data_IF_548027193959
#
_entry.id   IF_548027193959
#
_cell.length_a   1.000
_cell.length_b   1.000
_cell.length_c   1.000
_cell.angle_alpha   90.00
_cell.angle_beta   90.00
_cell.angle_gamma   90.00
#
_symmetry.space_group_name_H-M   'P 1'
#
loop_
_entity.id
_entity.type
_entity.pdbx_description
1 polymer ?
#
# COMPACT_ATOMS: atom_id res chain seq x y z
N UNK A 1 -67.08 15.98 13.51
CA UNK A 1 -65.99 16.57 13.63
C UNK A 1 -64.07 15.83 13.91
N UNK A 2 -63.89 14.76 12.87
CA UNK A 2 -63.24 13.61 12.70
C UNK A 2 -61.92 14.21 11.41
N UNK A 3 -61.41 15.24 12.27
CA UNK A 3 -59.48 15.58 11.48
C UNK A 3 -59.32 15.28 12.43
N UNK A 4 -58.42 14.25 13.36
CA UNK A 4 -57.29 13.97 14.14
C UNK A 4 -56.74 13.06 13.97
N UNK A 5 -56.89 12.29 13.11
CA UNK A 5 -56.03 10.71 13.29
C UNK A 5 -55.20 10.33 12.14
N UNK A 6 -54.84 11.32 11.00
CA UNK A 6 -54.41 11.22 10.17
C UNK A 6 -52.85 12.10 10.18
N UNK A 7 -53.16 12.47 10.74
CA UNK A 7 -51.29 13.34 11.36
C UNK A 7 -50.17 12.55 11.89
N UNK A 8 -50.78 11.63 12.54
CA UNK A 8 -50.00 10.70 13.64
C UNK A 8 -48.89 9.54 13.51
N UNK A 9 -49.76 8.60 11.97
CA UNK A 9 -49.38 7.59 11.38
C UNK A 9 -47.89 7.79 10.72
N UNK A 10 -47.81 9.46 9.86
CA UNK A 10 -46.45 9.46 9.14
C UNK A 10 -45.20 10.29 10.20
N UNK A 11 -45.98 10.81 11.27
CA UNK A 11 -44.67 10.95 12.37
C UNK A 11 -44.34 9.54 13.23
N UNK A 12 -44.99 8.79 13.10
CA UNK A 12 -44.87 7.29 13.49
C UNK A 12 -43.76 6.64 12.45
N UNK A 13 -44.32 6.21 11.18
CA UNK A 13 -43.80 5.94 10.10
C UNK A 13 -42.12 6.80 9.65
N UNK A 14 -41.88 7.86 10.02
CA UNK A 14 -40.69 8.52 9.88
C UNK A 14 -39.79 8.19 11.11
N UNK A 15 -40.15 7.85 12.24
CA UNK A 15 -39.41 7.98 13.54
C UNK A 15 -38.70 6.21 13.74
N UNK A 16 -39.61 5.01 12.51
CA UNK A 16 -39.51 3.80 12.75
C UNK A 16 -38.43 4.01 11.54
N UNK A 17 -38.37 4.24 10.59
CA UNK A 17 -37.51 4.66 9.19
C UNK A 17 -36.05 5.18 10.01
N UNK A 18 -36.30 6.33 10.74
CA UNK A 18 -34.97 6.67 11.04
C UNK A 18 -34.39 5.64 12.13
N UNK A 19 -34.96 5.08 13.32
CA UNK A 19 -35.02 3.88 13.84
C UNK A 19 -34.03 2.81 12.77
N UNK A 20 -34.50 2.34 12.30
CA UNK A 20 -34.09 1.35 10.79
C UNK A 20 -32.91 1.68 9.84
N UNK A 21 -32.78 2.90 9.89
CA UNK A 21 -31.53 3.38 9.14
C UNK A 21 -30.26 3.46 10.54
N UNK A 22 -30.42 4.12 11.34
CA UNK A 22 -29.60 4.37 12.44
C UNK A 22 -29.05 2.86 12.79
N UNK A 23 -30.19 1.29 12.93
CA UNK A 23 -29.96 0.18 13.17
C UNK A 23 -28.70 -0.38 12.19
N UNK A 24 -29.23 0.12 10.92
CA UNK A 24 -28.52 -0.43 10.26
C UNK A 24 -26.96 0.06 9.85
N UNK A 25 -26.71 1.46 10.08
CA UNK A 25 -25.52 2.05 10.17
C UNK A 25 -24.44 1.27 11.62
N UNK A 26 -25.45 0.96 12.82
CA UNK A 26 -24.80 0.97 13.66
C UNK A 26 -24.14 -0.98 13.61
N UNK A 27 -25.37 -1.40 12.52
CA UNK A 27 -25.23 -2.93 12.59
C UNK A 27 -23.76 -3.09 11.50
N UNK A 28 -23.57 -2.29 10.39
CA UNK A 28 -22.13 -2.13 9.47
C UNK A 28 -21.33 -1.63 10.19
N UNK A 29 -21.41 -0.62 10.85
CA UNK A 29 -20.31 -0.58 11.96
C UNK A 29 -19.77 -1.43 12.84
N UNK A 30 -20.65 -2.05 13.62
CA UNK A 30 -20.30 -3.31 14.40
C UNK A 30 -20.05 -4.33 13.88
N UNK A 31 -20.30 -4.88 12.83
CA UNK A 31 -20.23 -6.19 12.21
C UNK A 31 -18.81 -6.00 11.07
N UNK A 32 -18.38 -4.85 10.51
CA UNK A 32 -17.54 -4.42 9.55
C UNK A 32 -16.13 -4.87 10.56
N UNK A 33 -15.15 -4.59 10.33
CA UNK A 33 -13.55 -4.60 10.31
C UNK A 33 -13.18 -3.12 10.62
N UNK A 34 -12.18 -2.69 11.37
CA UNK A 34 -11.41 -1.56 10.95
C UNK A 34 -10.99 -1.30 10.06
N UNK A 35 -10.26 -2.31 9.07
CA UNK A 35 -10.01 -1.72 7.77
C UNK A 35 -11.17 -1.72 6.59
N UNK A 36 -12.14 -1.93 6.97
CA UNK A 36 -13.59 -1.88 6.12
C UNK A 36 -14.11 -0.19 6.62
N UNK A 37 -13.95 0.24 7.44
CA UNK A 37 -14.60 1.72 7.97
C UNK A 37 -13.52 2.78 7.70
N UNK A 38 -12.29 2.06 8.58
CA UNK A 38 -11.12 3.00 8.38
C UNK A 38 -10.26 2.62 7.30
N UNK A 39 -9.99 2.97 5.98
CA UNK A 39 -9.19 2.45 4.84
C UNK A 39 -7.97 3.14 5.98
N UNK A 40 -7.41 1.58 6.42
CA UNK A 40 -6.16 1.34 6.56
C UNK A 40 -5.45 0.70 5.39
N UNK A 41 -5.02 1.82 4.36
CA UNK A 41 -3.72 1.59 3.17
C UNK A 41 -4.43 0.68 1.92
N UNK A 42 -4.95 1.73 0.85
CA UNK A 42 -5.05 0.70 -0.10
C UNK A 42 -3.51 1.15 -0.72
N UNK A 43 -2.94 0.36 -1.13
CA UNK A 43 -1.01 0.28 -0.89
C UNK A 43 -0.85 0.72 -2.16
N UNK A 44 -0.51 1.87 -2.17
CA UNK A 44 -0.69 2.63 -3.68
C UNK A 44 1.19 1.95 -4.46
N UNK A 45 1.01 1.44 -5.41
CA UNK A 45 2.49 0.81 -5.92
C UNK A 45 2.49 1.97 -7.22
N UNK A 46 3.40 2.99 -6.64
CA UNK A 46 4.13 4.54 -7.57
C UNK A 46 5.44 4.20 -8.01
N UNK A 47 5.33 5.03 -9.43
CA UNK A 47 7.11 5.53 -9.99
C UNK A 47 7.16 6.65 -9.77
N UNK A 48 6.39 7.22 -9.02
CA UNK A 48 6.50 8.76 -8.76
C UNK A 48 6.51 8.86 -7.14
N UNK A 49 7.36 9.81 -6.42
CA UNK A 49 7.53 10.11 -4.88
C UNK A 49 5.78 10.99 -4.41
N UNK A 50 6.32 12.16 -5.13
CA UNK A 50 5.83 13.60 -4.60
C UNK A 50 4.23 13.86 -5.51
N UNK A 51 4.07 12.87 -6.26
CA UNK A 51 2.63 12.81 -7.03
C UNK A 51 2.12 11.50 -7.77
N UNK A 52 0.92 11.42 -8.10
CA UNK A 52 0.31 10.39 -8.48
C UNK A 52 1.31 10.20 -10.08
N UNK A 53 1.70 9.25 -10.70
CA UNK A 53 2.40 9.22 -12.13
C UNK A 53 1.16 9.03 -12.75
N UNK A 54 -0.73 8.56 -12.45
CA UNK A 54 -1.24 8.43 -13.57
C UNK A 54 -1.06 6.77 -14.22
N UNK A 55 -0.22 5.85 -13.38
CA UNK A 55 -0.01 4.88 -13.64
C UNK A 55 -0.10 3.74 -12.57
N UNK A 56 -0.47 4.50 -11.24
CA UNK A 56 -0.94 3.67 -9.93
C UNK A 56 -1.31 2.08 -9.72
N UNK A 57 -1.04 1.41 -9.08
CA UNK A 57 -1.99 0.07 -9.22
C UNK A 57 -1.98 0.29 -8.00
N UNK A 58 -3.33 0.35 -7.36
CA UNK A 58 -4.20 -0.12 -6.00
C UNK A 58 -4.11 -1.46 -5.75
N UNK A 59 -3.71 -1.83 -5.06
CA UNK A 59 -3.81 -3.15 -4.10
C UNK A 59 -4.08 -3.26 -2.64
N UNK A 60 -4.98 -3.79 -2.12
CA UNK A 60 -5.58 -3.69 -0.94
C UNK A 60 -4.43 -5.10 -0.63
N UNK A 61 -3.48 -4.51 0.02
CA UNK A 61 -2.63 -6.18 0.41
C UNK A 61 -3.03 -6.59 1.47
N UNK A 62 -3.29 -7.57 0.95
CA UNK A 62 -3.60 -8.43 2.74
C UNK A 62 -2.34 -8.50 3.49
N UNK A 63 -0.67 -7.98 3.23
CA UNK A 63 0.09 -7.83 3.91
C UNK A 63 0.60 -6.57 4.34
N UNK A 64 1.39 -6.48 5.32
CA UNK A 64 1.75 -5.05 5.70
C UNK A 64 3.67 -4.96 5.32
N UNK A 65 4.18 -4.02 5.14
CA UNK A 65 5.44 -3.91 4.33
C UNK A 65 6.49 -4.59 5.61
N UNK A 66 6.93 -5.46 5.96
CA UNK A 66 7.47 -5.85 7.28
C UNK A 66 8.71 -4.64 7.88
N UNK A 67 8.36 -4.66 8.83
CA UNK A 67 8.86 -3.86 10.15
C UNK A 67 10.58 -4.27 10.22
N UNK A 68 11.30 -3.93 10.59
CA UNK A 68 12.67 -3.97 10.72
C UNK A 68 12.96 -5.52 11.33
N UNK A 69 12.75 -6.30 12.12
CA UNK A 69 12.14 -7.64 12.53
C UNK A 69 12.13 -8.73 10.92
N UNK A 70 10.90 -8.41 10.67
CA UNK A 70 10.28 -8.70 8.95
C UNK A 70 10.51 -8.95 7.57
N UNK A 71 12.04 -7.59 7.36
CA UNK A 71 12.78 -7.56 6.83
C UNK A 71 14.10 -8.21 7.29
N UNK A 72 14.24 -8.68 8.34
CA UNK A 72 15.48 -9.63 8.87
C UNK A 72 15.26 -10.98 8.58
N UNK A 73 14.17 -11.17 8.20
CA UNK A 73 13.61 -12.54 8.03
C UNK A 73 13.42 -12.52 6.30
N UNK A 74 13.31 -11.21 5.88
CA UNK A 74 13.54 -11.36 4.08
C UNK A 74 14.57 -12.69 3.57
N UNK A 75 14.69 -13.70 3.10
CA UNK A 75 15.20 -14.99 2.28
C UNK A 75 16.47 -14.45 1.77
N UNK A 76 17.61 -14.90 2.79
CA UNK A 76 19.03 -15.29 2.11
C UNK A 76 18.99 -15.88 0.97
N UNK A 77 17.83 -16.73 0.44
CA UNK A 77 17.63 -17.68 -0.57
C UNK A 77 16.61 -17.54 -0.99
N UNK A 78 16.78 -17.77 -2.35
CA UNK A 78 15.37 -18.09 -2.82
C UNK A 78 15.21 -18.26 -4.48
N UNK A 79 14.73 -19.43 -5.21
CA UNK A 79 14.61 -20.08 -6.16
C UNK A 79 16.38 -20.04 -7.11
N UNK A 80 16.69 -19.39 -7.46
CA UNK A 80 18.31 -19.58 -7.47
C UNK A 80 19.09 -18.31 -7.34
N UNK A 81 18.38 -17.61 -6.41
CA UNK A 81 19.31 -16.28 -5.75
C UNK A 81 19.68 -16.63 -4.57
N UNK A 82 21.18 -16.07 -4.70
CA UNK A 82 21.45 -16.52 -3.19
C UNK A 82 22.08 -15.13 -2.77
N UNK A 83 21.91 -14.79 -1.27
CA UNK A 83 22.23 -13.74 -1.18
C UNK A 83 24.38 -13.50 -1.23
N UNK A 84 24.65 -12.94 -1.43
CA UNK A 84 26.63 -12.85 -1.86
C UNK A 84 26.74 -11.89 -0.77
N UNK A 85 26.23 -10.52 -0.41
CA UNK A 85 26.37 -9.85 0.63
C UNK A 85 25.23 -8.57 1.16
N UNK A 86 25.62 -8.64 2.61
CA UNK A 86 24.61 -7.42 3.26
C UNK A 86 25.29 -6.27 3.93
N UNK A 87 24.95 -5.26 3.89
CA UNK A 87 25.28 -4.28 4.00
C UNK A 87 24.81 -3.76 5.21
N UNK A 88 25.51 -2.99 6.40
CA UNK A 88 24.74 -2.15 7.71
C UNK A 88 25.19 -1.45 7.20
N UNK A 89 24.09 -0.61 7.43
CA UNK A 89 23.48 1.52 6.63
C UNK A 89 22.99 1.52 7.94
N UNK A 90 22.92 0.94 9.16
CA UNK A 90 22.20 1.59 10.43
C UNK A 90 22.15 3.11 10.51
N UNK A 91 23.60 3.48 10.52
CA UNK A 91 24.20 5.09 11.24
C UNK A 91 23.72 6.01 9.91
N UNK A 92 23.63 5.27 7.98
CA UNK A 92 23.11 6.08 7.55
C UNK A 92 21.43 5.92 7.56
N UNK A 93 20.93 5.23 8.08
CA UNK A 93 19.39 4.89 8.00
C UNK A 93 19.26 5.83 9.42
N UNK A 94 19.85 6.38 10.58
CA UNK A 94 19.25 7.36 11.53
C UNK A 94 19.62 8.62 11.11
N UNK A 95 21.15 8.90 10.11
CA UNK A 95 21.22 10.41 9.38
C UNK A 95 20.11 10.63 8.43
N UNK A 96 19.65 9.49 7.75
CA UNK A 96 18.35 9.59 6.92
C UNK A 96 17.18 10.18 7.37
N UNK A 97 16.82 9.69 8.70
CA UNK A 97 15.46 9.42 9.77
C UNK A 97 14.62 9.21 9.03
N UNK A 98 14.80 7.40 8.35
CA UNK A 98 14.64 6.36 7.82
C UNK A 98 13.77 5.49 9.06
N UNK A 99 12.82 4.72 9.19
CA UNK A 99 12.61 3.86 10.38
C UNK A 99 13.18 2.38 9.92
N UNK A 100 13.72 2.30 8.33
CA UNK A 100 13.86 1.17 8.24
C UNK A 100 15.40 1.47 6.58
N UNK A 101 16.50 0.96 6.16
CA UNK A 101 17.10 0.44 5.77
C UNK A 101 17.55 -0.81 5.58
N UNK A 102 17.45 -1.34 4.67
CA UNK A 102 17.74 -2.99 3.95
C UNK A 102 18.21 -2.72 2.60
N UNK A 103 19.90 -3.11 2.74
CA UNK A 103 20.92 -3.39 1.29
C UNK A 103 21.70 -4.13 1.52
N UNK A 104 20.97 -4.86 0.45
CA UNK A 104 21.62 -6.57 -0.15
C UNK A 104 21.99 -7.18 -1.50
N UNK A 105 23.15 -7.77 -1.29
CA UNK A 105 23.30 -8.28 -2.95
C UNK A 105 23.07 -9.36 -3.23
N UNK A 106 22.87 -10.37 -4.18
CA UNK A 106 22.44 -11.14 -4.65
C UNK A 106 22.64 -11.78 -5.78
N UNK A 107 23.00 -12.61 -5.82
CA UNK A 107 23.76 -13.33 -7.41
C UNK A 107 23.09 -14.87 -7.51
N UNK A 108 23.22 -15.27 -8.61
CA UNK A 108 22.65 -16.85 -9.00
C UNK A 108 23.29 -17.02 -10.03
N UNK A 109 23.76 -18.81 -10.12
CA UNK A 109 24.75 -19.44 -10.92
C UNK A 109 24.70 -19.21 -12.46
N UNK A 110 25.43 -18.30 -12.80
CA UNK A 110 25.53 -18.14 -14.45
C UNK A 110 25.55 -16.96 -14.63
N UNK A 111 25.34 -16.18 -13.48
CA UNK A 111 25.67 -14.86 -13.55
C UNK A 111 26.68 -14.07 -12.62
N UNK A 112 27.59 -13.19 -13.22
CA UNK A 112 28.81 -12.44 -13.40
C UNK A 112 28.90 -11.11 -12.21
N UNK A 113 27.33 -10.63 -12.24
CA UNK A 113 27.60 -9.76 -11.34
C UNK A 113 26.49 -9.99 -10.14
N UNK A 114 26.87 -9.06 -9.06
CA UNK A 114 25.73 -9.13 -8.20
C UNK A 114 24.73 -8.16 -8.69
N UNK A 115 23.21 -8.64 -8.19
CA UNK A 115 22.21 -7.97 -8.13
C UNK A 115 21.72 -7.21 -7.01
N UNK A 116 21.97 -5.47 -6.60
CA UNK A 116 21.71 -5.04 -5.55
C UNK A 116 20.43 -4.89 -5.49
N UNK A 117 19.61 -4.85 -3.98
CA UNK A 117 18.76 -4.70 -3.80
C UNK A 117 18.34 -3.75 -2.20
N UNK A 118 17.72 -2.74 -2.08
CA UNK A 118 17.64 -1.21 -1.26
C UNK A 118 16.02 -1.42 -1.26
N UNK A 119 15.56 -1.28 0.18
CA UNK A 119 14.51 -1.46 0.64
C UNK A 119 14.69 -0.18 1.67
N UNK A 120 14.15 1.39 1.67
CA UNK A 120 13.82 1.79 2.28
C UNK A 120 13.06 2.82 2.97
N UNK A 121 12.23 2.86 4.11
CA UNK A 121 11.15 2.74 4.60
C UNK A 121 11.07 4.70 5.37
N UNK A 122 10.15 5.57 4.82
CA UNK A 122 10.53 6.85 5.64
C UNK A 122 9.57 6.32 7.06
N UNK A 123 10.36 7.30 7.69
CA UNK A 123 9.46 7.46 9.13
C UNK A 123 8.51 8.57 8.67
N UNK A 124 7.39 8.08 9.46
CA UNK A 124 6.15 9.10 9.47
C UNK A 124 6.22 9.69 7.65
N UNK A 125 5.95 11.25 7.65
CA UNK A 125 5.73 11.65 6.14
C UNK A 125 6.81 12.30 5.94
N UNK A 126 7.70 11.67 6.37
CA UNK A 126 9.31 12.65 6.07
C UNK A 126 10.23 11.84 4.29
N UNK A 127 10.00 12.82 3.65
CA UNK A 127 10.02 12.48 2.00
C UNK A 127 11.81 13.15 1.93
N UNK A 128 12.71 13.84 3.10
CA UNK A 128 13.47 15.20 3.15
C UNK A 128 14.78 14.21 2.59
N UNK A 129 14.80 12.55 3.51
CA UNK A 129 15.78 12.14 3.41
C UNK A 129 15.87 11.15 1.76
N UNK A 130 14.75 11.18 0.85
CA UNK A 130 14.62 10.42 -0.34
C UNK A 130 14.55 11.22 -1.24
N UNK A 131 15.37 11.29 -2.33
CA UNK A 131 15.65 11.83 -3.57
C UNK A 131 15.23 10.51 -5.02
N UNK A 132 14.44 10.85 -6.18
CA UNK A 132 14.27 9.68 -6.50
C UNK A 132 15.64 9.77 -7.49
N UNK A 133 15.96 8.31 -7.15
CA UNK A 133 17.24 7.94 -8.06
C UNK A 133 17.38 8.78 -9.68
N UNK A 134 16.86 9.17 -10.54
CA UNK A 134 17.10 10.42 -11.43
C UNK A 134 17.51 11.49 -10.86
N UNK A 135 17.67 11.91 -9.46
CA UNK A 135 18.24 13.12 -8.98
C UNK A 135 19.57 12.07 -8.56
N UNK A 136 20.16 10.91 -7.74
CA UNK A 136 21.08 11.04 -7.15
C UNK A 136 21.96 10.01 -8.01
N UNK A 137 21.64 9.55 -9.07
CA UNK A 137 23.03 8.92 -9.84
C UNK A 137 23.87 10.63 -10.63
N UNK A 138 23.22 11.60 -11.39
CA UNK A 138 23.84 12.51 -11.28
C UNK A 138 24.69 12.92 -10.97
N UNK A 139 24.17 13.18 -9.19
CA UNK A 139 25.08 13.65 -8.49
C UNK A 139 26.27 12.44 -7.99
N UNK A 140 26.13 11.20 -8.11
CA UNK A 140 27.06 10.41 -8.22
C UNK A 140 28.24 10.51 -9.32
N UNK A 141 27.99 11.06 -10.35
CA UNK A 141 28.42 11.02 -11.70
C UNK A 141 28.44 9.94 -12.79
N UNK A 142 26.86 9.68 -12.89
CA UNK A 142 26.66 8.70 -13.43
C UNK A 142 25.78 10.08 -14.78
N UNK A 143 25.59 9.34 -15.73
CA UNK A 143 24.61 9.82 -16.93
C UNK A 143 23.37 8.60 -17.07
N UNK A 144 21.96 9.54 -16.87
CA UNK A 144 21.05 8.43 -17.18
C UNK A 144 20.80 8.73 -18.75
N UNK A 145 20.83 7.14 -19.62
CA UNK A 145 20.65 7.14 -21.00
C UNK A 145 19.35 6.32 -21.31
N UNK A 146 18.30 7.10 -21.23
CA UNK A 146 16.86 6.46 -21.49
C UNK A 146 16.90 6.52 -23.30
N UNK A 147 16.31 5.47 -23.46
CA UNK A 147 16.13 5.28 -25.28
C UNK A 147 15.62 6.49 -25.87
N UNK A 148 16.31 6.58 -26.96
CA UNK A 148 15.96 8.09 -27.93
C UNK A 148 15.34 9.23 -27.26
N UNK A 149 16.38 10.14 -26.84
CA UNK A 149 16.41 11.40 -26.69
C UNK A 149 18.23 11.71 -26.43
N UNK A 150 18.89 12.41 -27.33
CA UNK A 150 20.37 13.10 -27.16
C UNK A 150 21.07 13.02 -25.45
N UNK A 151 21.89 12.75 -25.38
CA UNK A 151 22.72 13.63 -24.17
C UNK A 151 22.22 14.91 -23.88
N UNK A 152 21.82 15.84 -23.91
CA UNK A 152 21.36 17.10 -23.50
C UNK A 152 21.88 17.54 -21.69
N UNK A 153 23.08 18.28 -21.56
CA UNK A 153 23.35 18.89 -20.40
C UNK A 153 22.72 19.10 -19.77
N UNK A 154 22.14 18.55 -18.28
CA UNK A 154 21.37 18.88 -17.31
C UNK A 154 21.20 20.03 -17.63
N UNK A 155 19.78 20.91 -17.50
CA UNK A 155 19.14 22.17 -17.61
C UNK A 155 18.19 21.64 -16.27
N UNK A 156 18.74 22.67 -15.08
CA UNK A 156 17.77 21.90 -13.66
C UNK A 156 17.15 22.38 -13.19
N UNK A 157 15.64 22.60 -14.25
CA UNK A 157 14.96 23.67 -13.67
C UNK A 157 13.26 22.94 -14.35
N UNK A 158 13.57 21.97 -15.55
CA UNK A 158 12.15 22.01 -15.89
C UNK A 158 11.69 20.41 -16.42
N UNK A 159 12.62 19.38 -16.36
CA UNK A 159 12.34 18.23 -17.31
C UNK A 159 12.38 16.90 -16.00
N UNK A 160 11.81 16.75 -15.11
CA UNK A 160 11.35 15.48 -14.66
C UNK A 160 10.33 14.69 -15.04
N UNK A 161 9.86 15.41 -16.02
CA UNK A 161 8.51 14.63 -16.45
C UNK A 161 8.89 13.53 -17.62
N UNK A 162 10.34 13.34 -18.14
CA UNK A 162 11.14 12.64 -19.38
C UNK A 162 12.10 11.76 -18.70
N UNK A 163 12.66 11.54 -17.67
CA UNK A 163 13.66 10.72 -17.14
C UNK A 163 12.92 9.59 -16.60
N UNK A 164 13.02 8.57 -16.89
CA UNK A 164 13.02 7.25 -16.77
C UNK A 164 12.05 6.85 -17.89
N UNK A 165 12.01 5.45 -18.00
CA UNK A 165 10.83 4.67 -18.80
C UNK A 165 10.28 4.14 -18.14
N UNK A 166 8.77 3.97 -17.80
CA UNK A 166 7.56 3.30 -16.94
C UNK A 166 7.83 2.02 -17.97
N UNK A 167 8.09 0.61 -16.96
CA UNK A 167 7.58 -0.55 -17.35
C UNK A 167 6.92 -1.27 -16.41
N UNK A 168 6.05 -2.47 -17.44
CA UNK A 168 5.18 -3.06 -16.48
C UNK A 168 5.94 -4.36 -16.58
N UNK A 169 5.92 -4.71 -15.00
CA UNK A 169 6.72 -5.79 -14.65
C UNK A 169 5.67 -7.13 -14.52
N UNK A 170 5.73 -8.07 -14.89
CA UNK A 170 4.97 -9.87 -14.09
C UNK A 170 5.27 -10.06 -12.85
N UNK A 171 4.34 -10.05 -12.02
CA UNK A 171 4.82 -10.66 -10.68
C UNK A 171 3.53 -12.05 -11.15
N UNK A 172 4.12 -12.83 -10.78
CA UNK A 172 3.70 -14.49 -10.76
C UNK A 172 2.73 -14.67 -9.22
N UNK A 173 2.13 -15.32 -8.32
CA UNK A 173 1.99 -15.54 -7.59
C UNK A 173 1.12 -14.59 -6.75
N UNK A 174 -0.01 -14.05 -7.01
CA UNK A 174 -0.80 -12.99 -6.01
C UNK A 174 -1.20 -12.86 -4.80
N UNK A 175 -0.67 -14.44 -4.04
CA UNK A 175 -1.11 -14.54 -2.60
C UNK A 175 -0.80 -13.37 -1.85
N UNK A 176 -0.59 -12.37 -2.34
CA UNK A 176 -0.48 -10.87 -1.25
C UNK A 176 -1.37 -9.86 -1.64
N UNK A 177 -2.10 -10.41 -2.92
CA UNK A 177 -3.47 -9.64 -2.93
C UNK A 177 -4.67 -9.76 -1.76
N UNK A 178 -5.26 -9.27 -1.37
CA UNK A 178 -5.99 -9.55 -1.06
C UNK A 178 -7.31 -10.07 -1.96
N UNK A 179 -7.69 -11.13 -1.80
CA UNK A 179 -8.90 -11.64 -2.67
C UNK A 179 -10.17 -10.60 -2.57
N UNK A 180 -10.89 -10.03 -3.51
CA UNK A 180 -11.97 -9.13 -3.82
C UNK A 180 -13.20 -9.84 -2.76
N UNK A 181 -13.82 -8.93 -2.37
CA UNK A 181 -14.92 -9.41 -1.44
C UNK A 181 -16.06 -9.80 -1.81
N UNK A 182 -16.42 -9.09 -3.22
CA UNK A 182 -17.13 -10.10 -3.89
C UNK A 182 -16.75 -10.88 -5.07
N UNK A 183 -16.87 -11.70 -5.42
CA UNK A 183 -17.00 -12.94 -7.00
C UNK A 183 -15.98 -12.22 -7.97
N UNK A 184 -14.23 -12.39 -7.44
CA UNK A 184 -13.86 -12.13 -8.80
C UNK A 184 -12.96 -13.68 -9.22
N UNK A 185 -12.38 -13.30 -9.88
CA UNK A 185 -11.25 -14.94 -10.71
C UNK A 185 -10.12 -14.49 -9.82
N UNK A 186 -9.74 -15.77 -9.39
CA UNK A 186 -8.21 -15.67 -8.85
C UNK A 186 -7.22 -15.43 -10.15
N UNK A 187 -6.90 -13.90 -9.77
CA UNK A 187 -5.85 -14.18 -10.45
C UNK A 187 -4.79 -14.81 -10.59
N UNK A 188 -4.14 -15.05 -11.53
CA UNK A 188 -2.70 -15.57 -11.45
C UNK A 188 -1.67 -14.91 -11.53
N UNK A 189 -1.46 -13.97 -11.90
CA UNK A 189 -0.54 -12.91 -12.66
C UNK A 189 -1.10 -11.50 -12.40
N UNK A 190 -0.25 -10.60 -12.15
CA UNK A 190 -0.43 -8.84 -12.13
C UNK A 190 0.47 -8.43 -12.81
N UNK A 191 0.63 -7.32 -13.60
CA UNK A 191 1.40 -6.88 -13.71
C UNK A 191 1.82 -5.28 -12.84
N UNK A 192 2.89 -5.12 -12.22
CA UNK A 192 3.21 -3.57 -11.76
C UNK A 192 3.82 -2.83 -12.24
N UNK A 193 3.75 -1.89 -12.36
CA UNK A 193 4.60 -0.46 -12.83
C UNK A 193 5.71 -0.70 -12.01
N UNK A 194 6.90 0.04 -12.93
CA UNK A 194 8.55 0.03 -11.79
C UNK A 194 8.98 1.33 -12.77
N UNK A 195 9.71 2.20 -12.52
CA UNK A 195 10.84 3.13 -13.49
C UNK A 195 11.79 2.26 -13.54
N UNK A 196 12.43 2.27 -15.13
CA UNK A 196 13.50 1.75 -15.74
C UNK A 196 14.39 3.25 -15.90
N UNK A 197 15.80 3.29 -15.36
CA UNK A 197 16.89 3.82 -15.57
C UNK A 197 17.73 2.87 -16.28
N UNK A 198 18.69 3.45 -17.57
CA UNK A 198 19.87 3.32 -18.15
C UNK A 198 20.78 3.81 -17.50
N UNK A 199 21.70 3.91 -16.30
CA UNK A 199 22.71 4.55 -16.00
C UNK A 199 24.49 3.72 -16.78
N UNK A 200 25.00 5.22 -16.87
CA UNK A 200 26.49 4.71 -17.39
C UNK A 200 27.58 6.19 -16.62
N UNK A 201 28.48 5.42 -16.57
CA UNK A 201 29.58 6.28 -15.59
C UNK A 201 30.80 6.52 -16.89
N UNK A 202 31.39 7.62 -16.92
CA UNK A 202 32.60 8.05 -17.70
C UNK A 202 33.61 8.22 -17.10
N UNK A 203 34.85 8.18 -17.82
CA UNK A 203 36.14 8.52 -17.71
C UNK A 203 36.52 9.89 -18.20
N UNK A 204 37.58 10.62 -17.76
CA UNK A 204 37.92 11.70 -17.66
C UNK A 204 38.08 11.89 -19.62
N UNK A 205 38.13 10.62 -20.34
CA UNK A 205 38.59 10.52 -21.83
C UNK A 205 37.17 10.54 -22.31
N UNK A 206 35.81 10.75 -22.01
CA UNK A 206 34.67 10.59 -22.65
C UNK A 206 34.28 9.04 -22.76
N UNK A 207 34.92 8.20 -22.18
CA UNK A 207 34.73 6.30 -22.62
C UNK A 207 34.18 6.07 -21.35
N UNK A 208 32.88 5.05 -21.58
CA UNK A 208 32.12 4.68 -20.51
C UNK A 208 32.89 3.58 -19.85
N UNK A 209 33.13 3.64 -18.15
CA UNK A 209 33.79 2.92 -17.52
C UNK A 209 32.86 2.05 -16.66
N UNK A 210 31.29 2.43 -16.76
CA UNK A 210 30.48 1.51 -15.94
C UNK A 210 29.33 1.86 -16.46
N UNK A 211 28.42 0.30 -16.53
CA UNK A 211 26.99 0.64 -17.14
C UNK A 211 25.96 0.19 -15.96
N UNK A 212 24.69 0.72 -16.35
CA UNK A 212 23.52 -0.47 -15.49
C UNK A 212 22.00 -0.38 -15.09
N UNK A 213 21.61 -0.98 -15.12
CA UNK A 213 20.14 -1.02 -14.90
C UNK A 213 19.22 -0.62 -13.39
N UNK A 214 18.75 0.06 -13.42
CA UNK A 214 18.15 0.38 -12.25
C UNK A 214 16.71 0.32 -12.45
N UNK A 215 15.97 -0.65 -11.27
CA UNK A 215 14.63 -0.78 -11.19
C UNK A 215 13.78 -0.38 -10.46
N UNK A 216 13.14 0.65 -9.70
CA UNK A 216 12.64 1.35 -8.59
C UNK A 216 10.94 2.00 -8.63
N UNK A 217 10.57 1.72 -7.68
CA UNK A 217 9.13 1.90 -7.20
C UNK A 217 8.93 2.05 -5.79
N UNK A 218 7.98 3.16 -5.57
CA UNK A 218 7.31 3.55 -4.25
C UNK A 218 5.96 2.63 -3.94
N UNK A 219 6.29 1.71 -2.76
CA UNK A 219 4.60 1.47 -1.91
C UNK A 219 4.16 2.48 -1.15
N UNK A 220 3.20 3.60 -1.41
CA UNK A 220 2.77 4.84 -0.83
C UNK A 220 1.43 3.99 0.25
N UNK A 221 1.50 4.39 1.41
CA UNK A 221 0.10 3.83 2.28
C UNK A 221 -0.79 5.61 2.40
N UNK A 222 -1.44 5.23 1.64
CA UNK A 222 -2.08 6.54 1.05
C UNK A 222 -3.62 6.37 2.53
N UNK A 223 -3.98 7.55 3.37
CA UNK A 223 -5.21 7.91 4.22
C UNK A 223 -5.69 8.85 3.38
N UNK A 224 -7.25 8.74 2.93
CA UNK A 224 -7.88 10.13 2.33
C UNK A 224 -7.14 10.83 1.31
N UNK A 225 -6.32 10.45 0.63
CA UNK A 225 -5.34 10.97 -0.41
C UNK A 225 -4.01 11.92 0.23
N UNK A 226 -3.85 11.28 1.43
CA UNK A 226 -2.79 12.21 2.03
C UNK A 226 -1.19 10.74 2.42
N UNK A 227 -0.24 10.55 1.60
CA UNK A 227 0.82 9.31 2.07
C UNK A 227 0.85 9.39 3.16
N UNK A 228 0.66 8.82 4.61
CA UNK A 228 1.21 8.88 5.55
C UNK A 228 2.64 8.52 5.66
N UNK A 229 3.32 7.35 4.84
CA UNK A 229 4.67 6.92 4.65
C UNK A 229 4.55 5.94 3.50
N UNK A 230 5.96 6.23 2.75
CA UNK A 230 6.20 5.24 1.91
C UNK A 230 7.57 3.90 1.97
N UNK A 231 7.43 3.06 1.31
CA UNK A 231 8.84 2.42 0.98
C UNK A 231 9.13 2.48 0.02
N UNK A 232 10.22 2.80 -0.61
CA UNK A 232 11.53 2.90 -1.71
C UNK A 232 11.84 1.63 -1.81
N UNK A 233 12.05 0.85 -2.90
CA UNK A 233 12.41 -0.15 -3.73
C UNK A 233 13.26 -0.22 -4.32
N UNK A 234 14.58 -0.20 -4.62
CA UNK A 234 15.46 -0.48 -5.74
C UNK A 234 15.98 -1.45 -6.27
N UNK A 235 16.06 -2.09 -7.13
CA UNK A 235 16.42 -3.42 -7.62
C UNK A 235 18.08 -2.25 -8.92
N UNK A 236 19.01 -2.91 -8.96
CA UNK A 236 20.34 -2.35 -9.44
C UNK A 236 21.21 -3.18 -9.88
N UNK A 237 21.30 -3.55 -11.03
CA UNK A 237 22.64 -3.91 -11.59
C UNK A 237 23.66 -3.42 -12.85
N UNK A 238 24.68 -3.51 -12.14
CA UNK A 238 25.96 -3.07 -12.84
C UNK A 238 26.77 -3.67 -13.77
N UNK A 239 26.99 -3.43 -14.69
CA UNK A 239 28.15 -4.18 -15.20
C UNK A 239 29.69 -3.40 -15.85
N UNK A 240 30.57 -3.92 -16.32
CA UNK A 240 31.66 -3.36 -17.20
C UNK A 240 31.32 -3.37 -18.83
N UNK A 241 31.36 -2.40 -19.47
CA UNK A 241 31.29 -2.62 -20.76
C UNK A 241 31.92 -3.32 -21.29
N UNK A 242 31.59 -4.37 -22.18
CA UNK A 242 32.31 -5.72 -22.66
C UNK A 242 31.96 -4.99 -24.28
N UNK A 243 33.08 -5.39 -25.30
CA UNK A 243 32.75 -5.12 -26.66
C UNK A 243 31.28 -6.26 -27.33
N UNK A 244 30.44 -5.65 -27.75
CA UNK A 244 29.39 -6.49 -27.84
C UNK A 244 27.96 -5.57 -28.00
N UNK A 245 26.95 -5.84 -28.62
CA UNK A 245 25.51 -5.11 -28.93
C UNK A 245 25.24 -4.67 -27.58
N UNK A 246 25.48 -3.39 -26.93
CA UNK A 246 24.93 -2.95 -25.85
C UNK A 246 23.50 -2.93 -25.58
N UNK A 247 22.92 -2.79 -26.28
CA UNK A 247 21.33 -2.95 -26.22
C UNK A 247 21.16 -4.60 -25.81
N UNK A 248 21.42 -5.46 -26.20
CA UNK A 248 21.31 -6.50 -25.40
C UNK A 248 21.85 -7.08 -24.34
N UNK A 249 22.58 -6.25 -23.81
CA UNK A 249 23.55 -6.29 -22.69
C UNK A 249 22.28 -5.41 -21.46
N UNK A 250 21.46 -4.45 -22.21
CA UNK A 250 20.30 -3.82 -21.09
C UNK A 250 20.22 -4.26 -21.09
N UNK A 251 19.27 -4.88 -22.42
CA UNK A 251 18.07 -5.98 -22.28
C UNK A 251 17.67 -6.98 -20.66
N UNK A 252 19.08 -7.24 -21.51
CA UNK A 252 19.70 -8.60 -20.45
C UNK A 252 19.82 -8.57 -18.94
N UNK A 253 19.87 -7.48 -18.75
CA UNK A 253 20.58 -7.27 -17.70
C UNK A 253 18.98 -6.26 -16.76
N UNK A 254 18.11 -5.61 -17.65
CA UNK A 254 16.80 -5.56 -17.30
C UNK A 254 16.26 -7.04 -17.00
N UNK A 255 15.92 -7.43 -17.59
CA UNK A 255 15.87 -8.82 -17.02
C UNK A 255 16.09 -9.97 -15.99
N UNK A 256 16.73 -9.67 -15.89
CA UNK A 256 18.01 -10.07 -14.19
C UNK A 256 17.19 -9.50 -13.27
N UNK A 257 17.06 -8.25 -13.86
CA UNK A 257 16.72 -7.21 -12.71
C UNK A 257 14.96 -7.83 -12.03
N UNK A 258 14.52 -7.73 -13.24
CA UNK A 258 12.96 -8.21 -13.28
C UNK A 258 12.89 -9.57 -12.51
N UNK A 259 13.67 -10.55 -12.95
CA UNK A 259 13.61 -11.89 -12.29
C UNK A 259 13.76 -11.50 -10.76
N UNK A 260 14.87 -10.78 -10.27
CA UNK A 260 15.27 -10.98 -8.86
C UNK A 260 13.82 -10.22 -7.95
N UNK A 261 13.45 -9.00 -8.90
CA UNK A 261 12.33 -8.18 -8.28
C UNK A 261 11.15 -8.74 -8.30
N UNK A 262 10.25 -9.77 -9.32
CA UNK A 262 9.37 -10.02 -9.44
C UNK A 262 9.48 -11.45 -8.46
N UNK A 263 10.20 -12.04 -8.17
CA UNK A 263 10.35 -13.32 -7.05
C UNK A 263 10.49 -13.09 -6.04
N UNK A 264 11.19 -11.85 -5.45
CA UNK A 264 11.41 -11.12 -4.41
C UNK A 264 9.95 -10.42 -3.93
N UNK A 265 9.35 -9.60 -4.89
CA UNK A 265 8.12 -8.84 -4.39
C UNK A 265 6.94 -9.49 -3.49
N UNK A 266 6.66 -10.41 -3.59
CA UNK A 266 5.79 -11.47 -3.11
C UNK A 266 6.67 -11.68 -1.58
N UNK A 267 7.46 -11.88 -1.19
CA UNK A 267 8.54 -11.79 0.04
C UNK A 267 8.71 -10.63 0.75
N UNK A 268 8.42 -9.76 0.37
CA UNK A 268 8.56 -7.96 0.46
C UNK A 268 7.18 -7.92 1.92
N UNK A 269 6.38 -8.56 1.54
CA UNK A 269 5.20 -8.16 2.59
C UNK A 269 4.69 -9.45 3.21
N UNK A 270 3.98 -9.40 4.33
CA UNK A 270 3.90 -10.46 5.29
C UNK A 270 2.33 -9.89 5.80
N UNK A 271 1.35 -11.23 5.87
CA UNK A 271 0.05 -11.35 5.56
C UNK A 271 -0.30 -10.53 7.08
N UNK A 272 -1.18 -9.53 6.81
CA UNK A 272 -1.87 -8.83 7.93
C UNK A 272 -2.52 -9.84 8.44
N UNK A 273 -2.58 -9.87 10.20
CA UNK A 273 -3.27 -10.51 10.80
C UNK A 273 -4.67 -10.50 10.34
N UNK A 274 -5.89 -11.25 10.83
CA UNK A 274 -6.84 -11.46 10.60
C UNK A 274 -7.98 -10.00 11.15
N UNK A 275 -8.33 -8.94 10.61
CA UNK A 275 -9.10 -8.03 11.54
C UNK A 275 -9.84 -8.65 12.11
N UNK A 276 -10.36 -8.80 13.43
CA UNK A 276 -11.15 -8.64 14.17
C UNK A 276 -12.28 -7.72 13.63
N UNK A 277 -13.84 -8.47 13.81
CA UNK A 277 -14.86 -7.52 13.79
C UNK A 277 -14.74 -6.14 15.13
N UNK A 278 -15.12 -5.08 14.83
CA UNK A 278 -15.39 -4.18 15.78
C UNK A 278 -15.64 -4.52 16.97
N UNK A 279 -17.61 -5.35 16.80
CA UNK A 279 -18.05 -6.12 18.13
C UNK A 279 -17.05 -6.96 18.83
N UNK A 280 -16.28 -7.87 18.63
CA UNK A 280 -14.95 -8.80 18.96
C UNK A 280 -14.10 -7.87 19.34
N UNK A 281 -13.24 -6.99 18.97
CA UNK A 281 -12.49 -6.47 19.34
C UNK A 281 -12.99 -5.45 20.55
N UNK A 282 -14.02 -4.80 20.14
CA UNK A 282 -14.67 -4.29 21.91
C UNK A 282 -14.74 -5.45 22.88
N UNK A 283 -15.01 -6.80 22.62
CA UNK A 283 -15.04 -7.33 23.66
C UNK A 283 -14.03 -7.84 24.27
N UNK A 284 -13.16 -8.22 23.57
CA UNK A 284 -11.57 -8.86 23.79
C UNK A 284 -10.91 -7.50 24.47
N UNK A 285 -10.58 -5.86 24.27
CA UNK A 285 -10.10 -4.74 24.39
C UNK A 285 -10.98 -4.50 25.95
N UNK A 286 -12.37 -4.51 25.64
CA UNK A 286 -12.81 -4.22 26.93
C UNK A 286 -13.48 -4.49 27.58
N UNK A 287 -13.06 -6.26 27.73
CA UNK A 287 -13.93 -7.33 28.18
C UNK A 287 -15.62 -7.18 28.64
N UNK A 288 -15.63 -6.88 29.84
CA UNK A 288 -17.07 -6.73 29.98
C UNK A 288 -17.61 -5.71 29.65
N UNK A 289 -17.25 -4.58 29.73
CA UNK A 289 -17.36 -3.40 29.49
C UNK A 289 -17.79 -3.09 27.90
N UNK A 290 -16.99 -3.32 27.02
CA UNK A 290 -16.86 -3.82 25.70
C UNK A 290 -18.25 -4.40 24.92
N UNK A 291 -18.37 -5.30 25.46
CA UNK A 291 -19.77 -6.13 25.47
C UNK A 291 -20.87 -5.42 25.84
N UNK A 292 -21.49 -4.58 26.69
CA UNK A 292 -21.89 -4.09 27.80
C UNK A 292 -21.76 -2.40 26.44
N UNK A 293 -21.46 -2.15 25.94
CA UNK A 293 -21.09 -0.66 24.88
C UNK A 293 -21.57 -1.28 23.94
N UNK A 294 -21.57 -2.22 23.66
CA UNK A 294 -22.10 -3.26 22.17
C UNK A 294 -23.70 -3.31 22.12
N UNK A 295 -23.74 -4.24 23.20
CA UNK A 295 -25.30 -3.61 23.11
C UNK A 295 -26.20 -2.88 23.15
N UNK A 296 -25.49 -1.93 24.11
CA UNK A 296 -26.37 -0.20 24.04
C UNK A 296 -26.54 0.15 23.18
N UNK A 297 -25.19 0.07 21.79
CA UNK A 297 -25.07 0.51 20.45
C UNK A 297 -26.77 -0.07 19.63
N UNK A 298 -27.03 -1.40 19.92
CA UNK A 298 -27.85 -1.94 19.19
C UNK A 298 -29.24 -1.74 19.99
N UNK A 299 -29.10 -1.43 21.04
CA UNK A 299 -30.73 -1.49 22.11
C UNK A 299 -30.93 -0.15 21.65
N UNK A 300 -30.33 1.07 21.66
CA UNK A 300 -30.70 2.74 21.09
C UNK A 300 -31.77 2.90 19.79
N UNK A 301 -30.99 2.35 18.71
CA UNK A 301 -32.06 2.00 17.58
C UNK A 301 -33.25 1.42 18.14
N UNK A 302 -33.09 0.06 18.20
CA UNK A 302 -34.04 -0.96 18.56
C UNK A 302 -35.44 0.06 19.38
N UNK A 303 -34.92 0.79 20.66
CA UNK A 303 -35.58 0.97 21.50
C UNK A 303 -36.60 2.17 20.68
N UNK A 304 -35.72 2.88 20.09
CA UNK A 304 -36.59 4.12 19.09
C UNK A 304 -37.42 3.74 18.06
N UNK A 305 -37.17 2.45 16.89
CA UNK A 305 -38.03 1.60 17.03
C UNK A 305 -39.54 1.48 17.10
N UNK A 306 -39.58 0.96 18.34
CA UNK A 306 -40.31 0.25 19.40
C UNK A 306 -41.09 1.47 20.28
N UNK A 307 -39.93 2.46 20.45
CA UNK A 307 -40.89 3.61 21.23
C UNK A 307 -42.50 4.21 20.72
N UNK A 308 -42.94 4.42 19.38
CA UNK A 308 -44.43 4.69 19.02
C UNK A 308 -45.12 3.57 18.70
N UNK A 309 -44.71 2.39 19.35
CA UNK A 309 -45.71 1.24 19.48
C UNK A 309 -45.75 0.60 21.24
N UNK A 310 -44.93 1.18 22.11
CA UNK A 310 -44.89 1.11 23.68
C UNK A 310 -45.46 2.23 23.68
N UNK A 311 -45.91 2.93 23.57
CA UNK A 311 -46.02 4.48 24.14
C UNK A 311 -47.66 4.60 23.17
N UNK A 312 -47.86 4.01 22.15
CA UNK A 312 -49.39 3.93 22.00
C UNK A 312 -50.25 3.18 23.09
N UNK A 313 -49.32 1.63 23.39
CA UNK A 313 -50.03 0.55 24.26
C UNK A 313 -50.24 1.27 25.76
N UNK A 314 -48.91 2.01 25.99
CA UNK A 314 -49.46 2.62 27.40
C UNK A 314 -50.50 3.60 27.60
N UNK A 315 -50.82 4.72 25.96
CA UNK A 315 -51.64 5.68 26.03
C UNK A 315 -53.35 4.80 26.07
N UNK A 316 -53.07 3.79 25.63
CA UNK A 316 -54.57 2.82 25.53
C UNK A 316 -54.88 2.27 27.14
N UNK A 317 -53.79 1.87 27.59
CA UNK A 317 -54.23 1.20 29.04
C UNK A 317 -54.47 2.33 30.16
N UNK A 318 -54.07 3.39 29.65
CA UNK A 318 -54.57 4.68 30.86
C UNK A 318 -55.94 5.12 30.55
N UNK A 319 -56.34 4.85 29.06
CA UNK A 319 -57.37 5.32 28.78
C UNK A 319 -58.46 4.10 28.90
N UNK A 320 -58.54 2.98 29.38
CA UNK A 320 -59.16 1.97 29.85
C UNK A 320 -59.29 1.91 31.20
N UNK A 321 -58.75 2.27 32.21
CA UNK A 321 -58.14 3.01 33.70
C UNK A 321 -58.79 3.65 34.01
N UNK A 322 -59.04 4.95 33.14
CA UNK A 322 -59.93 6.20 33.04
C UNK A 322 -61.47 5.92 33.31
N UNK A 323 -61.85 5.13 31.82
CA UNK A 323 -63.12 4.23 31.75
C UNK A 323 -64.25 3.62 32.70
N UNK A 324 -63.09 2.73 33.61
CA UNK A 324 -63.46 1.87 35.00
C UNK A 324 -63.84 2.75 35.87
N UNK A 325 -63.03 3.76 36.12
CA UNK A 325 -63.73 4.81 37.20
C UNK A 325 -64.45 5.78 37.25
#
# INVERSE_FOLDING_TARGET
>A
MQRGVSMDKTKAGYVRLTGFLALSIVLILLLSTPGMIFSKGVDLIDTELSRRSGHEFYVQTALDFGDRASLATLPKEFGNWSMSHEYNWNALAERLNVSLMLCRDYAKPGLYIPVNLLVARSKETNTSGFHPPIVCYPALGYTIVNGEVNPTPYRFFDHEQHLGETEEMEVANVSWITKPLFGGEEMQNVTIPVKKLVIEKYDDGGNVIKRGVVLYFYVKTDRWGITEEFTFIRVEATFAPTQGNWSEAVEGTTAVCEGLMSELFPKLFKLREPEEMIIVAMAKEGGALGVAAAVVLIDIPLAVILYPSIRNLSEKRIEKRLQKR
#
